data_IF_822570265349
#
_entry.id   IF_822570265349
#
_cell.length_a   1.000
_cell.length_b   1.000
_cell.length_c   1.000
_cell.angle_alpha   90.00
_cell.angle_beta   90.00
_cell.angle_gamma   90.00
#
_symmetry.space_group_name_H-M   'P 1'
#
loop_
_entity.id
_entity.type
_entity.pdbx_description
1 polymer ?
#
# COMPACT_ATOMS: atom_id res chain seq x y z
N UNK A 1 28.91 8.17 -58.33
CA UNK A 1 29.49 8.76 -57.37
C UNK A 1 28.44 9.65 -57.19
N UNK A 2 28.33 10.39 -55.63
CA UNK A 2 27.64 11.48 -54.80
C UNK A 2 28.52 11.35 -53.51
N UNK A 3 29.44 11.33 -53.20
CA UNK A 3 29.79 11.65 -51.86
C UNK A 3 29.47 12.77 -51.18
N UNK A 4 28.63 12.70 -50.02
CA UNK A 4 28.64 13.66 -49.24
C UNK A 4 28.49 13.64 -48.11
N UNK A 5 29.90 13.58 -47.11
CA UNK A 5 29.72 13.85 -45.79
C UNK A 5 29.46 12.67 -44.88
N UNK A 6 30.54 11.70 -44.90
CA UNK A 6 30.95 11.05 -43.79
C UNK A 6 31.17 11.81 -42.79
N UNK A 7 31.55 11.71 -41.31
CA UNK A 7 32.15 12.79 -40.08
C UNK A 7 31.72 13.58 -39.59
N UNK A 8 31.25 13.11 -38.30
CA UNK A 8 31.56 13.57 -37.27
C UNK A 8 31.95 12.32 -36.12
N UNK A 9 32.72 12.35 -36.03
CA UNK A 9 33.17 11.27 -34.93
C UNK A 9 32.69 11.81 -33.47
N UNK A 10 32.32 10.39 -33.12
CA UNK A 10 32.92 9.96 -31.17
C UNK A 10 33.31 11.23 -30.57
N UNK A 11 31.89 11.28 -29.10
CA UNK A 11 32.51 11.26 -27.70
C UNK A 11 31.91 11.13 -27.14
N UNK A 12 31.81 10.16 -25.68
CA UNK A 12 31.40 9.80 -24.70
C UNK A 12 29.86 8.42 -24.62
N UNK A 13 31.14 7.52 -24.57
CA UNK A 13 30.54 6.38 -23.36
C UNK A 13 29.91 7.24 -22.16
N UNK A 14 29.37 6.65 -21.73
CA UNK A 14 28.73 6.43 -20.13
C UNK A 14 27.39 7.51 -20.06
N UNK A 15 26.20 6.70 -19.79
CA UNK A 15 25.05 6.14 -18.75
C UNK A 15 25.01 5.01 -18.82
N UNK A 16 25.58 4.13 -18.10
CA UNK A 16 25.54 2.67 -17.39
C UNK A 16 24.20 3.02 -16.14
N UNK A 17 23.58 1.85 -16.43
CA UNK A 17 22.73 2.21 -15.49
C UNK A 17 21.68 2.78 -15.60
N UNK A 18 20.70 2.16 -16.50
CA UNK A 18 19.34 2.34 -16.32
C UNK A 18 18.68 1.20 -16.70
N UNK A 19 19.35 -0.23 -16.49
CA UNK A 19 18.87 -1.12 -16.68
C UNK A 19 18.08 -2.02 -15.01
N UNK A 20 17.31 -0.84 -14.37
CA UNK A 20 16.69 -1.46 -13.93
C UNK A 20 14.95 -1.14 -14.03
N UNK A 21 14.73 -2.30 -14.84
CA UNK A 21 13.48 -2.72 -14.89
C UNK A 21 12.00 -1.91 -14.88
N UNK A 22 11.86 -0.98 -16.05
CA UNK A 22 10.25 -0.44 -15.96
C UNK A 22 9.68 -1.46 -16.65
N UNK A 23 9.88 -2.63 -15.61
CA UNK A 23 8.80 -4.10 -15.59
C UNK A 23 7.41 -3.58 -15.10
N UNK A 24 6.43 -3.72 -16.26
CA UNK A 24 4.97 -3.51 -16.14
C UNK A 24 4.53 -4.10 -14.81
N UNK A 25 4.26 -3.51 -14.01
CA UNK A 25 3.52 -4.39 -12.69
C UNK A 25 1.78 -3.95 -13.16
N UNK A 26 1.47 -5.14 -13.83
CA UNK A 26 0.53 -4.90 -14.38
C UNK A 26 0.34 -6.50 -14.55
N UNK A 27 1.49 -7.36 -13.78
CA UNK A 27 1.00 -8.88 -13.04
C UNK A 27 0.22 -8.43 -11.85
N UNK A 28 -0.96 -9.21 -11.68
CA UNK A 28 -1.02 -9.96 -10.29
C UNK A 28 -0.30 -10.18 -9.57
N UNK A 29 0.17 -9.82 -8.82
CA UNK A 29 1.43 -10.26 -7.48
C UNK A 29 1.08 -11.42 -7.17
N UNK A 30 0.78 -12.57 -7.44
CA UNK A 30 0.94 -13.85 -6.70
C UNK A 30 1.48 -13.84 -5.48
N UNK A 31 1.05 -13.11 -4.27
CA UNK A 31 1.87 -12.97 -3.53
C UNK A 31 1.05 -14.03 -2.99
N UNK A 32 1.95 -14.95 -2.76
CA UNK A 32 2.52 -15.85 -1.99
C UNK A 32 2.46 -15.69 -0.48
N UNK A 33 0.69 -16.39 0.04
CA UNK A 33 0.22 -16.09 1.62
C UNK A 33 1.04 -15.41 2.46
N UNK A 34 1.54 -14.54 2.70
CA UNK A 34 1.76 -13.75 4.00
C UNK A 34 3.77 -13.95 4.16
N UNK A 35 4.00 -13.54 3.07
CA UNK A 35 5.36 -13.45 2.41
C UNK A 35 6.07 -11.82 2.03
N UNK A 36 4.18 -11.23 1.64
CA UNK A 36 4.72 -9.86 1.45
C UNK A 36 5.69 -8.92 2.59
N UNK A 37 6.85 -8.13 1.79
CA UNK A 37 7.78 -7.46 2.33
C UNK A 37 7.09 -5.88 2.85
N UNK A 38 7.56 -5.70 3.86
CA UNK A 38 7.39 -4.12 3.82
C UNK A 38 7.67 -3.31 2.61
N UNK A 39 9.17 -3.12 2.16
CA UNK A 39 8.86 -2.75 0.96
C UNK A 39 7.64 -2.75 -0.28
N UNK A 40 7.19 -4.33 -0.37
CA UNK A 40 6.18 -4.11 -1.26
C UNK A 40 5.16 -4.21 -0.79
N UNK A 41 4.41 -3.76 0.36
CA UNK A 41 3.42 -3.72 0.76
C UNK A 41 3.40 -2.01 1.07
N UNK A 42 4.04 -1.10 1.26
CA UNK A 42 4.56 0.60 0.87
C UNK A 42 4.55 0.98 -0.67
N UNK A 43 4.81 0.10 -1.71
CA UNK A 43 4.96 0.21 -2.91
C UNK A 43 3.38 0.21 -3.33
N UNK A 44 2.51 -1.02 -2.66
CA UNK A 44 1.39 -1.56 -3.24
C UNK A 44 0.48 -0.09 -2.51
N UNK A 45 0.72 0.03 -1.31
CA UNK A 45 -0.14 0.78 -0.63
C UNK A 45 -0.43 2.41 -1.41
N UNK A 46 0.97 2.77 -1.72
CA UNK A 46 1.48 4.46 -2.24
C UNK A 46 0.66 4.15 -3.62
N UNK A 47 0.56 3.23 -4.46
CA UNK A 47 -0.55 3.69 -5.82
C UNK A 47 -1.45 2.87 -5.87
N UNK A 48 -2.32 2.60 -4.48
CA UNK A 48 -3.80 2.38 -4.28
C UNK A 48 -4.56 3.54 -3.57
N UNK A 49 -3.79 4.65 -3.26
CA UNK A 49 -4.57 5.54 -2.07
C UNK A 49 -5.07 6.76 -3.69
N UNK A 50 -5.88 6.08 -4.50
CA UNK A 50 -6.53 7.50 -5.29
C UNK A 50 -7.88 7.39 -5.19
N UNK A 51 -8.87 6.53 -4.03
CA UNK A 51 -10.42 6.57 -4.64
C UNK A 51 -10.41 7.29 -2.62
N UNK A 52 -11.31 8.24 -2.53
CA UNK A 52 -11.10 9.34 -1.43
C UNK A 52 -12.26 8.23 -1.61
N UNK A 53 -13.10 9.16 0.38
CA UNK A 53 -14.73 9.12 0.42
C UNK A 53 -14.81 10.10 -0.27
N UNK A 54 -14.21 11.58 -0.86
CA UNK A 54 -14.99 12.68 -1.16
C UNK A 54 -15.77 12.32 -2.75
N UNK A 55 -14.61 11.00 -3.09
CA UNK A 55 -15.51 10.96 -4.72
C UNK A 55 -17.12 10.29 -4.89
N UNK A 56 -17.24 10.21 -3.39
CA UNK A 56 -19.05 10.02 -3.39
C UNK A 56 -20.31 11.13 -3.83
N UNK A 57 -20.93 10.73 -4.40
CA UNK A 57 -22.19 11.91 -4.35
C UNK A 57 -23.29 11.77 -3.55
N UNK A 58 -23.69 10.38 -3.00
CA UNK A 58 -24.57 9.98 -1.97
C UNK A 58 -24.16 10.78 -1.03
N UNK A 59 -24.91 11.65 -0.18
CA UNK A 59 -24.27 11.74 1.15
C UNK A 59 -24.33 11.08 2.19
N UNK A 60 -25.59 10.52 2.56
CA UNK A 60 -25.70 9.21 3.23
C UNK A 60 -24.36 8.24 3.08
N UNK A 61 -23.41 7.67 2.38
CA UNK A 61 -22.51 6.26 1.90
C UNK A 61 -21.49 7.56 2.23
N UNK A 62 -21.28 8.64 2.04
CA UNK A 62 -20.41 10.03 1.84
C UNK A 62 -19.76 10.10 3.77
N UNK A 63 -20.90 10.14 4.27
CA UNK A 63 -20.99 10.16 5.86
C UNK A 63 -20.34 8.59 6.54
N UNK A 64 -20.54 7.74 6.38
CA UNK A 64 -20.85 6.32 6.47
C UNK A 64 -19.63 6.03 6.66
N UNK A 65 -18.91 6.22 5.02
CA UNK A 65 -17.15 6.43 4.66
C UNK A 65 -16.53 6.91 5.66
N UNK A 66 -16.54 8.18 5.57
CA UNK A 66 -15.63 8.88 7.01
C UNK A 66 -16.03 8.49 7.95
N UNK A 67 -16.99 8.01 8.90
CA UNK A 67 -17.02 7.63 9.91
C UNK A 67 -16.33 5.72 10.14
N UNK A 68 -16.35 5.05 8.88
CA UNK A 68 -15.19 4.60 8.58
C UNK A 68 -14.23 4.46 9.14
N UNK A 69 -13.43 5.29 8.28
CA UNK A 69 -12.09 5.86 7.98
C UNK A 69 -11.60 6.40 9.35
N UNK A 70 -12.15 6.99 9.97
CA UNK A 70 -12.11 7.84 11.10
C UNK A 70 -11.94 6.91 12.27
N UNK A 71 -13.18 5.93 12.40
CA UNK A 71 -12.67 4.85 13.08
C UNK A 71 -11.68 3.72 12.87
N UNK A 72 -11.27 3.19 12.03
CA UNK A 72 -9.77 2.70 11.87
C UNK A 72 -8.71 3.59 12.12
N UNK A 73 -8.64 4.67 11.83
CA UNK A 73 -7.62 5.63 12.30
C UNK A 73 -7.18 5.96 13.52
N UNK A 74 -8.61 6.21 14.22
CA UNK A 74 -8.30 5.83 16.13
C UNK A 74 -7.97 4.65 16.52
N UNK A 75 -8.36 3.33 15.50
CA UNK A 75 -7.67 2.33 16.28
C UNK A 75 -6.72 1.64 15.70
N UNK A 76 -5.72 2.39 14.96
CA UNK A 76 -4.62 1.82 14.43
C UNK A 76 -3.26 2.66 14.53
N UNK A 77 -3.71 4.19 14.20
CA UNK A 77 -2.67 4.87 14.78
C UNK A 77 -1.86 5.08 16.84
N UNK A 78 -0.85 5.04 16.39
CA UNK A 78 0.02 5.29 17.15
C UNK A 78 -0.22 5.86 18.28
N UNK A 79 -0.50 7.33 18.15
CA UNK A 79 -0.84 8.48 18.91
C UNK A 79 -2.25 8.55 19.17
N UNK A 80 -3.40 7.57 19.19
CA UNK A 80 -4.44 7.13 19.23
C UNK A 80 -4.87 6.61 20.63
N UNK A 81 -5.60 7.41 21.81
CA UNK A 81 -6.60 6.93 22.81
C UNK A 81 -6.75 5.67 23.09
N UNK A 82 -7.38 5.80 21.59
CA UNK A 82 -8.23 4.25 21.37
C UNK A 82 -7.22 3.26 20.44
N UNK A 83 -6.17 3.56 19.92
CA UNK A 83 -5.47 2.88 19.52
C UNK A 83 -5.19 1.38 19.92
N UNK A 84 -5.88 0.37 19.34
CA UNK A 84 -5.62 -1.14 20.25
C UNK A 84 -4.17 -1.78 20.03
N UNK A 85 -4.21 -2.71 21.11
CA UNK A 85 -2.80 -3.13 21.50
C UNK A 85 -2.39 -3.75 20.17
N UNK A 86 -3.04 -4.83 19.06
CA UNK A 86 -2.27 -5.60 18.30
C UNK A 86 -1.74 -4.32 17.12
N UNK A 87 -2.72 -3.21 16.73
CA UNK A 87 -1.84 -2.54 15.78
C UNK A 87 -0.78 -1.75 16.95
N UNK A 88 -0.83 -1.29 18.00
CA UNK A 88 0.49 -0.77 18.70
C UNK A 88 1.59 -1.80 18.41
N UNK A 89 1.58 -2.63 18.40
CA UNK A 89 2.65 -3.96 18.09
C UNK A 89 2.76 -3.94 17.13
N UNK A 90 2.22 -3.78 15.63
CA UNK A 90 2.43 -3.74 14.35
C UNK A 90 3.50 -2.25 14.43
N UNK A 91 2.70 -1.32 14.47
CA UNK A 91 3.64 0.05 14.57
C UNK A 91 4.91 -0.35 15.70
N UNK A 92 5.08 -0.68 16.34
CA UNK A 92 6.46 -0.76 17.04
C UNK A 92 7.22 -1.42 16.14
N UNK A 93 6.72 -2.83 15.22
CA UNK A 93 7.56 -4.03 14.65
C UNK A 93 7.53 -2.37 13.09
N UNK A 94 6.86 -2.04 12.73
CA UNK A 94 7.23 -1.28 11.08
C UNK A 94 8.11 -0.14 11.57
N UNK A 95 8.15 0.60 12.99
CA UNK A 95 9.57 0.75 13.05
C UNK A 95 10.73 1.06 13.33
N UNK A 96 10.89 -0.48 13.81
CA UNK A 96 12.23 -0.96 13.78
C UNK A 96 12.52 -2.33 12.25
N UNK A 97 11.72 -2.40 11.85
CA UNK A 97 11.92 -2.72 10.40
C UNK A 97 12.49 -2.37 9.47
N UNK A 98 13.45 -3.37 8.07
CA UNK A 98 13.93 -2.75 7.03
C UNK A 98 12.96 -3.26 6.38
N UNK A 99 13.32 -2.89 5.19
CA UNK A 99 12.05 -2.16 3.95
C UNK A 99 12.04 -4.31 2.80
N UNK A 100 12.91 -5.43 3.50
CA UNK A 100 13.26 -6.53 2.82
C UNK A 100 12.31 -7.23 3.96
N UNK A 101 12.15 -7.10 5.79
CA UNK A 101 11.41 -7.84 5.90
C UNK A 101 10.22 -8.03 5.76
N UNK A 102 9.61 -9.34 6.26
CA UNK A 102 8.31 -9.94 6.42
C UNK A 102 7.41 -8.75 7.09
N UNK A 103 6.23 -7.91 6.40
CA UNK A 103 5.72 -7.51 6.64
C UNK A 103 4.38 -7.79 7.80
N UNK A 104 4.38 -9.34 7.86
CA UNK A 104 3.43 -10.14 8.72
C UNK A 104 4.36 -11.10 9.79
N UNK A 105 5.67 -10.88 10.52
CA UNK A 105 6.33 -11.22 10.86
C UNK A 105 5.76 -10.76 12.69
N UNK A 106 5.27 -12.29 13.18
CA UNK A 106 4.93 -12.74 14.51
C UNK A 106 3.24 -12.11 14.88
N UNK A 107 2.96 -12.55 13.11
CA UNK A 107 1.20 -12.08 12.56
C UNK A 107 0.97 -10.79 13.32
N UNK A 108 1.64 -9.10 13.35
CA UNK A 108 1.67 -8.34 13.67
C UNK A 108 0.68 -7.98 13.20
N UNK A 109 0.66 -8.07 11.58
CA UNK A 109 0.12 -6.99 10.64
C UNK A 109 -1.13 -7.43 10.41
N UNK A 110 -1.49 -8.77 10.47
CA UNK A 110 -3.05 -9.65 10.52
C UNK A 110 -3.24 -9.09 12.17
N UNK A 111 -2.99 -9.56 13.32
CA UNK A 111 -3.86 -9.02 14.44
C UNK A 111 -4.19 -7.59 14.35
N UNK A 112 -3.56 -7.13 13.69
CA UNK A 112 -3.93 -6.01 13.46
C UNK A 112 -5.02 -5.08 12.17
N UNK A 113 -4.77 -5.13 11.53
CA UNK A 113 -5.62 -4.92 10.30
C UNK A 113 -6.96 -5.78 9.66
N UNK A 114 -6.37 -7.27 10.14
CA UNK A 114 -7.80 -8.24 10.05
C UNK A 114 -8.23 -8.49 11.58
N UNK A 115 -8.53 -7.36 12.84
CA UNK A 115 -8.92 -7.44 13.86
C UNK A 115 -10.20 -7.37 13.36
N UNK A 116 -11.10 -8.01 13.96
CA UNK A 116 -12.40 -8.12 14.48
C UNK A 116 -13.34 -6.77 14.59
N UNK A 117 -12.18 -5.74 15.08
CA UNK A 117 -12.68 -4.42 15.70
C UNK A 117 -13.00 -3.69 14.88
N UNK A 118 -11.67 -3.90 13.61
CA UNK A 118 -10.90 -3.12 12.61
C UNK A 118 -12.30 -3.57 11.51
N UNK A 119 -12.30 -4.62 11.17
CA UNK A 119 -13.24 -5.83 9.97
C UNK A 119 -14.66 -4.76 10.45
N UNK A 120 -14.90 -4.71 11.65
CA UNK A 120 -16.12 -4.46 11.70
C UNK A 120 -16.22 -2.49 11.79
N UNK A 121 -15.38 -1.74 11.72
CA UNK A 121 -15.85 -0.70 11.33
C UNK A 121 -15.60 -0.05 10.03
N UNK A 122 -14.30 -1.30 8.97
CA UNK A 122 -14.40 -0.65 7.34
C UNK A 122 -15.82 -1.36 7.16
N UNK A 123 -16.59 -2.50 7.40
CA UNK A 123 -17.88 -2.70 6.98
C UNK A 123 -18.55 -1.79 7.16
N UNK A 124 -18.75 -1.30 8.11
CA UNK A 124 -19.91 0.28 8.21
C UNK A 124 -20.15 1.33 6.86
N UNK A 125 -18.90 1.08 5.60
CA UNK A 125 -19.65 1.31 4.82
C UNK A 125 -18.75 0.64 3.69
N UNK A 126 -20.01 0.09 2.68
CA UNK A 126 -19.27 -0.46 1.44
C UNK A 126 -18.43 -0.01 0.73
N UNK A 127 -18.56 1.53 0.56
CA UNK A 127 -17.48 2.20 -0.52
C UNK A 127 -16.50 2.04 0.24
N UNK A 128 -16.44 2.60 1.55
CA UNK A 128 -14.33 2.52 2.25
C UNK A 128 -14.27 0.61 2.72
N UNK A 129 -14.60 -0.48 2.65
CA UNK A 129 -14.46 -1.63 2.40
C UNK A 129 -13.65 -1.80 1.41
N UNK A 130 -14.74 -1.58 0.18
CA UNK A 130 -14.27 -2.21 -1.29
C UNK A 130 -13.23 -1.60 -2.07
N UNK A 131 -13.43 -0.47 -1.72
CA UNK A 131 -12.78 0.99 -2.56
C UNK A 131 -11.86 0.96 -2.22
N UNK A 132 -11.41 1.63 -0.68
CA UNK A 132 -10.52 1.80 0.35
C UNK A 132 -9.90 1.40 0.75
N UNK A 133 -10.47 0.15 1.86
CA UNK A 133 -9.71 -0.42 2.66
C UNK A 133 -9.23 -1.62 2.37
N UNK A 134 -10.05 -2.65 1.50
CA UNK A 134 -9.46 -4.08 1.12
C UNK A 134 -8.08 -3.73 0.37
N UNK A 135 -8.81 -2.93 -0.46
CA UNK A 135 -7.53 -2.78 -1.43
C UNK A 135 -6.13 -2.36 -0.93
N UNK A 136 -6.46 -1.55 0.25
CA UNK A 136 -4.90 -0.93 0.81
C UNK A 136 -4.25 -1.74 1.97
N UNK A 137 -5.68 -2.33 2.71
CA UNK A 137 -5.03 -3.09 3.75
C UNK A 137 -5.03 -4.74 3.91
N UNK A 138 -5.92 -5.06 2.71
CA UNK A 138 -5.81 -6.80 3.04
C UNK A 138 -5.07 -7.44 1.63
N UNK A 139 -5.58 -6.14 0.46
CA UNK A 139 -4.88 -6.94 -0.49
C UNK A 139 -3.04 -6.84 -0.78
N UNK A 140 -2.94 -5.31 -0.89
CA UNK A 140 -1.44 -4.74 -0.50
C UNK A 140 -0.32 -5.05 0.55
N UNK A 141 -1.26 -6.16 1.06
CA UNK A 141 -0.52 -6.83 2.37
C UNK A 141 -0.06 -8.50 2.39
N UNK A 142 -1.00 -9.14 1.09
CA UNK A 142 -0.97 -10.01 0.51
C UNK A 142 -2.30 -11.24 1.15
N UNK A 143 -3.06 -10.86 1.39
CA UNK A 143 -4.45 -12.06 2.16
C UNK A 143 -5.29 -11.99 0.91
#
# INVERSE_FOLDING_TARGET
MNSKLLIALSLISIISIGAFAVYSFNGDLEMGRNQTTVFQWFSCFTKNTQAQCDDLKDELEKTLCFAAAHAIGDFTYEGSPLAIEPCQQFHKFLNQANTTDVLNTGNYYQNCYMNVTILKAAYQSYYFNNTIYYPQYIRCAGF
#
